data_IF_679031908923
#
_entry.id   IF_679031908923
#
_cell.length_a   1.000
_cell.length_b   1.000
_cell.length_c   1.000
_cell.angle_alpha   90.00
_cell.angle_beta   90.00
_cell.angle_gamma   90.00
#
_symmetry.space_group_name_H-M   'P 1'
#
loop_
_entity.id
_entity.type
_entity.pdbx_description
1 polymer ?
#
# COMPACT_ATOMS: atom_id res chain seq x y z
N UNK A 1 2.47 -1.85 -48.82
CA UNK A 1 1.29 -1.41 -47.70
C UNK A 1 1.72 -0.38 -47.15
N UNK A 2 0.59 0.52 -47.49
CA UNK A 2 -0.06 2.20 -46.70
C UNK A 2 -0.07 1.54 -45.03
N UNK A 3 0.56 2.30 -44.12
CA UNK A 3 0.36 2.60 -42.83
C UNK A 3 -0.48 3.57 -42.54
N UNK A 4 -1.75 2.92 -42.66
CA UNK A 4 -2.66 3.76 -42.14
C UNK A 4 -2.12 5.13 -40.59
N UNK A 5 -2.22 6.20 -41.14
CA UNK A 5 -1.48 7.17 -40.23
C UNK A 5 -2.90 7.12 -38.77
N UNK A 6 -2.86 6.41 -37.46
CA UNK A 6 -3.44 6.97 -36.71
C UNK A 6 -4.01 8.40 -36.31
N UNK A 7 -5.12 8.66 -36.82
CA UNK A 7 -5.41 10.21 -36.35
C UNK A 7 -5.44 9.98 -35.25
N UNK A 8 -5.05 10.90 -34.48
CA UNK A 8 -4.87 10.91 -32.85
C UNK A 8 -5.80 12.02 -32.75
N UNK A 9 -6.71 11.95 -32.30
CA UNK A 9 -7.96 12.67 -31.77
C UNK A 9 -7.53 13.77 -30.58
N UNK A 10 -7.64 14.74 -30.28
CA UNK A 10 -7.33 15.37 -29.29
C UNK A 10 -8.32 15.14 -28.26
N UNK A 11 -8.08 14.48 -27.30
CA UNK A 11 -8.93 14.47 -26.26
C UNK A 11 -9.39 15.67 -25.14
N UNK A 12 -10.49 15.88 -25.35
CA UNK A 12 -11.00 17.15 -24.76
C UNK A 12 -10.13 17.75 -23.61
N UNK A 13 -9.92 18.98 -23.05
CA UNK A 13 -9.29 18.98 -21.83
C UNK A 13 -10.18 18.46 -20.48
N UNK A 14 -11.41 18.46 -20.51
CA UNK A 14 -12.13 18.41 -19.10
C UNK A 14 -12.04 16.78 -19.22
N UNK A 15 -12.23 16.04 -20.53
CA UNK A 15 -11.78 14.77 -20.11
C UNK A 15 -10.34 14.13 -19.47
N UNK A 16 -9.12 14.90 -19.88
CA UNK A 16 -8.19 15.12 -19.46
C UNK A 16 -7.74 14.95 -17.72
N UNK A 17 -8.48 16.12 -17.56
CA UNK A 17 -8.89 16.69 -15.73
C UNK A 17 -9.12 15.64 -15.52
N UNK A 18 -10.55 14.80 -15.87
CA UNK A 18 -11.31 13.56 -15.37
C UNK A 18 -10.61 12.29 -15.26
N UNK A 19 -9.72 12.00 -15.80
CA UNK A 19 -8.71 10.93 -15.99
C UNK A 19 -7.51 11.40 -14.75
N UNK A 20 -6.76 12.33 -14.99
CA UNK A 20 -6.35 12.90 -13.58
C UNK A 20 -6.20 12.95 -12.52
N UNK A 21 -7.48 13.19 -12.21
CA UNK A 21 -8.33 13.19 -11.06
C UNK A 21 -8.75 11.77 -10.43
N UNK A 22 -8.87 10.94 -11.43
CA UNK A 22 -9.46 9.43 -10.91
C UNK A 22 -7.86 8.63 -11.02
N UNK A 23 -6.91 9.35 -11.27
CA UNK A 23 -5.85 8.53 -11.58
C UNK A 23 -5.04 8.88 -10.24
N UNK A 24 -5.31 10.07 -9.53
CA UNK A 24 -4.81 10.51 -8.04
C UNK A 24 -5.32 9.47 -7.18
N UNK A 25 -7.00 9.54 -7.36
CA UNK A 25 -7.58 9.03 -6.64
C UNK A 25 -7.45 7.39 -5.84
N UNK A 26 -7.01 7.23 -7.25
CA UNK A 26 -6.83 5.51 -7.29
C UNK A 26 -5.91 5.29 -6.56
N UNK A 27 -4.59 6.22 -6.54
CA UNK A 27 -3.33 5.95 -5.85
C UNK A 27 -3.07 6.07 -4.43
N UNK A 28 -4.29 7.06 -4.27
CA UNK A 28 -4.59 7.49 -2.67
C UNK A 28 -5.40 5.81 -2.44
N UNK A 29 -6.40 5.69 -3.14
CA UNK A 29 -6.99 4.23 -2.26
C UNK A 29 -6.01 3.16 -1.95
N UNK A 30 -4.42 2.85 -3.10
CA UNK A 30 -3.88 1.97 -3.15
C UNK A 30 -2.85 2.17 -1.52
N UNK A 31 -2.71 3.69 -1.90
CA UNK A 31 -1.86 4.22 -0.09
C UNK A 31 -3.20 3.92 1.09
N UNK A 32 -4.07 4.42 1.10
CA UNK A 32 -5.49 3.98 2.26
C UNK A 32 -5.43 2.36 2.86
N UNK A 33 -4.88 1.28 1.50
CA UNK A 33 -5.20 -0.04 1.72
C UNK A 33 -4.33 -0.04 2.40
N UNK A 34 -2.59 0.15 2.22
CA UNK A 34 -1.38 -0.06 2.71
C UNK A 34 -1.48 0.14 4.52
N UNK A 35 -1.94 1.50 5.00
CA UNK A 35 -2.15 2.33 5.80
C UNK A 35 -3.17 1.36 6.85
N UNK A 36 -4.51 1.50 6.33
CA UNK A 36 -5.75 -0.03 6.92
C UNK A 36 -4.60 -0.88 7.20
N UNK A 37 -4.27 -1.67 6.53
CA UNK A 37 -3.78 -3.16 6.82
C UNK A 37 -2.80 -2.93 7.82
N UNK A 38 -1.61 -1.97 7.50
CA UNK A 38 -1.23 -1.74 9.18
C UNK A 38 -1.47 -1.63 10.29
N UNK A 39 -2.50 -0.60 9.97
CA UNK A 39 -3.53 -0.52 11.66
C UNK A 39 -4.10 -1.96 12.06
N UNK A 40 -4.24 -2.65 11.22
CA UNK A 40 -4.86 -4.17 11.45
C UNK A 40 -3.96 -5.36 11.71
N UNK A 41 -2.68 -5.01 11.40
CA UNK A 41 -1.45 -5.77 12.21
C UNK A 41 -0.71 -5.21 13.29
N UNK A 42 -1.39 -3.71 13.55
CA UNK A 42 -0.94 -3.49 15.24
C UNK A 42 -1.00 -4.53 15.96
N UNK A 43 -1.45 -5.00 16.32
CA UNK A 43 -1.56 -5.70 17.46
C UNK A 43 -0.56 -7.18 17.68
N UNK A 44 -0.41 -7.62 15.94
CA UNK A 44 0.93 -8.59 16.18
C UNK A 44 2.74 -8.13 15.95
N UNK A 45 2.52 -7.07 15.20
CA UNK A 45 4.07 -6.59 15.25
C UNK A 45 3.86 -5.31 15.46
N UNK A 46 5.13 -4.75 15.61
CA UNK A 46 5.57 -3.17 15.25
C UNK A 46 5.89 -3.21 14.17
N UNK A 47 6.28 -2.24 13.66
CA UNK A 47 6.86 -1.33 12.10
C UNK A 47 7.84 -0.84 12.39
N UNK A 48 8.88 -0.40 11.46
CA UNK A 48 9.96 0.43 11.07
C UNK A 48 9.54 1.42 10.08
N UNK A 49 8.91 2.23 9.90
CA UNK A 49 8.80 3.22 8.89
C UNK A 49 9.67 4.26 8.25
N UNK A 50 9.55 4.45 7.33
CA UNK A 50 10.40 5.39 6.60
C UNK A 50 9.89 6.90 5.99
N UNK A 51 10.20 8.10 6.19
CA UNK A 51 9.94 9.24 5.45
C UNK A 51 10.48 9.28 4.13
N UNK A 52 9.56 9.34 3.02
CA UNK A 52 9.80 9.67 1.49
C UNK A 52 10.46 10.71 1.14
N UNK A 53 11.69 10.66 0.52
CA UNK A 53 12.41 11.48 0.43
C UNK A 53 11.69 12.81 -0.33
N UNK A 54 10.89 12.53 -1.35
CA UNK A 54 10.11 13.24 -1.85
C UNK A 54 8.89 13.45 -1.32
N UNK A 55 8.05 14.52 -1.55
CA UNK A 55 7.07 14.67 -1.36
C UNK A 55 5.96 14.77 -2.10
N UNK A 56 4.32 14.64 -2.50
CA UNK A 56 3.66 14.79 -3.54
C UNK A 56 2.77 16.07 -2.69
N UNK A 57 2.84 17.50 -2.81
CA UNK A 57 2.16 17.39 -2.54
C UNK A 57 -0.12 17.41 -3.35
N UNK A 58 0.00 16.62 -4.06
CA UNK A 58 -1.49 16.51 -4.91
C UNK A 58 -2.03 14.88 -4.56
N UNK A 59 -0.87 14.09 -4.47
CA UNK A 59 -1.49 12.50 -3.59
C UNK A 59 -0.88 12.04 -2.10
N UNK A 60 -1.60 11.36 -1.44
CA UNK A 60 -1.36 10.71 -0.40
C UNK A 60 0.07 10.39 -0.61
N UNK A 61 0.61 10.52 0.57
CA UNK A 61 2.20 9.83 0.59
C UNK A 61 2.43 9.04 1.51
N UNK A 62 2.81 7.67 0.85
CA UNK A 62 3.03 6.44 1.79
C UNK A 62 4.22 6.27 2.50
N UNK A 63 4.42 6.24 3.82
CA UNK A 63 5.65 5.90 4.42
C UNK A 63 5.98 4.87 3.99
N UNK A 64 7.30 4.49 4.10
CA UNK A 64 8.02 3.03 3.23
C UNK A 64 8.06 2.45 4.44
N UNK A 65 7.49 1.08 4.46
CA UNK A 65 7.42 0.38 5.43
C UNK A 65 8.67 -0.83 4.62
N UNK A 66 9.75 -0.60 6.21
CA UNK A 66 10.95 -1.33 5.63
C UNK A 66 10.75 -2.54 6.58
N UNK A 67 9.83 -2.67 8.44
CA UNK A 67 10.45 -3.88 8.59
C UNK A 67 8.83 -4.09 9.07
N UNK A 68 8.87 -5.27 9.32
CA UNK A 68 7.95 -5.81 10.34
C UNK A 68 8.48 -6.28 11.39
N UNK A 69 8.09 -5.92 12.95
CA UNK A 69 8.88 -6.46 14.42
C UNK A 69 7.92 -7.68 15.02
N UNK A 70 7.90 -8.43 14.88
CA UNK A 70 7.78 -9.91 15.52
C UNK A 70 8.41 -9.73 16.77
N UNK A 71 7.06 -10.16 18.01
CA UNK A 71 7.86 -10.70 19.06
C UNK A 71 8.96 -11.55 18.83
N UNK A 72 9.02 -12.41 17.73
CA UNK A 72 10.61 -13.58 17.79
C UNK A 72 11.03 -13.28 16.71
N UNK A 73 10.93 -12.22 15.64
CA UNK A 73 11.24 -12.03 14.52
C UNK A 73 11.39 -10.81 13.99
N UNK A 74 11.93 -10.41 12.71
CA UNK A 74 12.06 -9.12 11.89
C UNK A 74 11.84 -9.64 10.64
N UNK A 75 10.74 -9.40 10.29
CA UNK A 75 10.78 -9.29 8.50
C UNK A 75 11.35 -8.06 8.02
N UNK A 76 12.34 -8.05 7.36
CA UNK A 76 12.89 -6.96 6.59
C UNK A 76 12.08 -6.99 5.47
N UNK A 77 11.42 -6.26 5.26
CA UNK A 77 9.94 -5.85 3.80
C UNK A 77 10.33 -5.24 2.75
N UNK A 78 11.79 -4.04 3.19
CA UNK A 78 12.35 -3.38 2.45
C UNK A 78 13.35 -3.99 1.41
N UNK A 79 13.81 -4.67 1.76
CA UNK A 79 14.80 -5.72 1.24
C UNK A 79 14.09 -6.88 0.29
N UNK A 80 13.25 -7.42 1.36
CA UNK A 80 12.70 -8.59 0.77
C UNK A 80 11.76 -7.94 -0.81
N UNK A 81 11.32 -6.39 -0.92
CA UNK A 81 10.67 -6.08 -2.04
C UNK A 81 11.44 -5.50 -2.63
N UNK A 82 12.92 -5.41 -2.14
CA UNK A 82 13.74 -4.91 -3.38
C UNK A 82 13.87 -6.09 -4.20
N UNK A 83 14.56 -7.51 -3.26
CA UNK A 83 15.11 -8.53 -3.82
C UNK A 83 14.12 -9.24 -5.09
N UNK A 84 13.17 -9.24 -4.60
CA UNK A 84 12.30 -9.47 -5.67
C UNK A 84 12.04 -8.37 -6.95
N UNK A 85 12.11 -7.55 -6.88
CA UNK A 85 11.83 -6.63 -8.01
C UNK A 85 12.99 -5.85 -8.58
N UNK A 86 14.18 -6.14 -7.88
CA UNK A 86 15.58 -5.49 -8.90
C UNK A 86 15.17 -6.63 -10.21
N UNK A 87 15.79 -7.99 -9.77
CA UNK A 87 15.90 -8.44 -11.32
C UNK A 87 15.05 -8.21 -12.50
N UNK A 88 13.99 -8.16 -12.34
CA UNK A 88 13.09 -7.43 -13.33
C UNK A 88 13.26 -5.79 -13.82
N UNK A 89 13.35 -5.16 -12.91
CA UNK A 89 14.09 -3.54 -13.30
C UNK A 89 15.38 -3.65 -14.24
N UNK A 90 16.35 -4.70 -13.87
CA UNK A 90 17.46 -4.88 -14.15
C UNK A 90 17.31 -5.17 -15.77
N UNK A 91 16.44 -6.46 -15.94
CA UNK A 91 16.08 -6.81 -17.20
C UNK A 91 15.64 -5.70 -18.23
N UNK A 92 14.52 -5.14 -17.49
CA UNK A 92 14.04 -3.80 -18.83
C UNK A 92 15.15 -2.83 -19.17
N UNK A 93 15.97 -2.78 -18.17
CA UNK A 93 17.29 -1.72 -18.73
C UNK A 93 17.85 -2.68 -20.06
N UNK A 94 18.23 -3.99 -19.59
CA UNK A 94 19.23 -4.54 -20.39
C UNK A 94 18.12 -4.66 -21.60
N UNK A 95 17.04 -4.66 -22.28
CA UNK A 95 16.22 -4.71 -23.02
C UNK A 95 15.62 -3.20 -23.71
N UNK A 96 16.50 -2.29 -23.23
CA UNK A 96 17.05 -0.86 -24.06
C UNK A 96 15.70 0.09 -23.31
N UNK A 97 14.76 -0.38 -21.86
CA UNK A 97 14.17 0.58 -21.30
C UNK A 97 14.66 2.04 -21.06
N UNK A 98 13.75 2.93 -21.52
CA UNK A 98 14.33 4.31 -20.44
C UNK A 98 14.40 4.36 -19.13
N UNK A 99 15.18 4.78 -18.41
CA UNK A 99 15.92 4.45 -17.11
C UNK A 99 14.35 4.94 -16.19
N UNK A 100 13.69 6.56 -16.97
CA UNK A 100 12.57 6.57 -16.03
C UNK A 100 11.41 5.87 -15.74
N UNK A 101 11.09 4.89 -17.17
CA UNK A 101 10.02 3.99 -17.20
C UNK A 101 10.46 2.63 -16.50
N UNK A 102 11.58 2.44 -16.45
CA UNK A 102 11.97 1.18 -15.73
C UNK A 102 11.81 1.61 -13.68
N UNK A 103 12.64 2.80 -13.54
CA UNK A 103 12.03 3.06 -11.95
C UNK A 103 10.88 3.27 -11.52
N UNK A 104 10.26 4.03 -12.65
CA UNK A 104 8.50 3.79 -12.12
C UNK A 104 7.96 2.29 -12.12
N UNK A 105 7.93 1.36 -12.69
CA UNK A 105 7.58 0.60 -13.11
C UNK A 105 8.41 -0.55 -11.48
N UNK A 106 9.26 -0.41 -11.51
CA UNK A 106 10.22 -0.73 -9.85
C UNK A 106 9.50 -0.36 -9.17
N UNK A 107 9.09 1.09 -8.63
CA UNK A 107 8.68 1.82 -7.36
C UNK A 107 6.78 1.03 -7.49
N UNK A 108 6.76 0.84 -8.47
CA UNK A 108 5.27 0.08 -8.42
C UNK A 108 5.02 -0.93 -8.20
N UNK A 109 5.93 -2.16 -8.43
CA UNK A 109 6.44 -3.31 -8.12
C UNK A 109 6.69 -3.80 -6.56
N UNK A 110 7.12 -2.59 -5.82
CA UNK A 110 7.61 -2.79 -4.46
C UNK A 110 6.69 -2.39 -4.31
N UNK A 111 5.63 -1.17 -4.21
CA UNK A 111 4.36 -0.87 -3.20
C UNK A 111 3.15 -1.75 -3.10
N UNK A 112 3.23 -2.90 -4.49
CA UNK A 112 2.19 -3.46 -5.22
C UNK A 112 3.06 -5.26 -3.93
N UNK A 113 4.13 -5.31 -3.81
CA UNK A 113 4.65 -6.27 -3.01
C UNK A 113 4.38 -6.30 -1.71
N UNK A 114 4.30 -4.75 -1.22
CA UNK A 114 4.30 -4.42 -0.20
C UNK A 114 3.06 -4.72 0.53
N UNK A 115 1.88 -4.08 -0.81
CA UNK A 115 0.53 -4.23 -0.11
C UNK A 115 0.30 -5.54 0.10
N UNK A 116 0.23 -6.71 -1.25
CA UNK A 116 -0.01 -7.80 -1.09
C UNK A 116 0.80 -9.33 0.18
N UNK A 117 2.23 -8.64 0.73
CA UNK A 117 2.36 -8.95 1.79
C UNK A 117 1.93 -9.13 2.76
N UNK A 118 1.79 -7.48 3.29
CA UNK A 118 1.12 -7.11 4.29
C UNK A 118 -0.53 -8.04 4.38
N UNK A 119 -1.16 -8.03 3.05
CA UNK A 119 -2.54 -9.15 3.16
C UNK A 119 -2.40 -9.99 3.35
N UNK A 120 -1.04 -10.92 2.69
CA UNK A 120 -0.83 -12.30 2.89
C UNK A 120 -0.80 -12.74 4.54
N UNK A 121 0.13 -11.40 5.29
CA UNK A 121 0.17 -12.05 6.84
C UNK A 121 -1.12 -12.00 7.35
N UNK A 122 -2.25 -10.86 6.83
CA UNK A 122 -3.48 -10.85 7.84
C UNK A 122 -3.90 -12.03 7.22
N UNK A 123 -4.08 -13.20 6.25
CA UNK A 123 -4.73 -13.94 6.24
C UNK A 123 -4.37 -14.88 7.13
N UNK A 124 -2.89 -15.36 7.18
CA UNK A 124 -2.48 -15.92 8.08
C UNK A 124 -2.99 -15.72 9.87
N UNK A 125 -3.46 -14.64 9.92
CA UNK A 125 -3.78 -13.89 11.61
C UNK A 125 -5.65 -14.11 11.46
N UNK A 126 -5.97 -15.31 10.62
CA UNK A 126 -7.75 -14.87 10.63
C UNK A 126 -8.44 -13.96 10.19
N UNK A 127 -7.86 -13.25 9.16
CA UNK A 127 -8.74 -12.30 8.61
C UNK A 127 -8.25 -12.62 7.06
N UNK A 128 -9.98 -12.51 6.82
CA UNK A 128 -10.51 -12.30 5.18
C UNK A 128 -10.83 -11.63 4.55
N UNK A 129 -10.77 -11.63 2.84
CA UNK A 129 -10.92 -10.89 2.32
C UNK A 129 -11.55 -10.97 0.73
N UNK A 130 -12.60 -10.25 0.77
CA UNK A 130 -13.37 -10.33 -0.47
C UNK A 130 -12.21 -8.76 -1.54
N UNK A 131 -11.95 -9.65 -2.53
CA UNK A 131 -10.40 -8.89 -3.07
C UNK A 131 -10.49 -9.02 -4.30
N UNK A 132 -10.47 -8.11 -5.23
CA UNK A 132 -10.02 -8.17 -7.01
C UNK A 132 -8.81 -7.48 -7.35
N UNK A 133 -8.30 -8.43 -7.98
CA UNK A 133 -6.98 -8.27 -8.64
C UNK A 133 -6.95 -7.26 -10.16
N UNK A 134 -6.27 -6.30 -9.74
CA UNK A 134 -6.29 -5.55 -10.79
C UNK A 134 -5.38 -6.20 -11.77
N UNK A 135 -6.10 -5.19 -13.23
CA UNK A 135 -5.60 -5.94 -14.55
C UNK A 135 -4.57 -6.12 -14.95
N UNK A 136 -4.34 -7.56 -15.12
CA UNK A 136 -3.29 -8.54 -15.92
C UNK A 136 -2.51 -7.61 -16.70
N UNK A 137 -1.16 -7.30 -16.54
CA UNK A 137 -0.68 -6.95 -17.45
C UNK A 137 0.86 -7.42 -17.44
N UNK A 138 1.47 -7.77 -18.01
CA UNK A 138 2.99 -8.75 -18.41
C UNK A 138 4.24 -7.08 -18.23
N UNK A 139 3.87 -6.09 -17.34
CA UNK A 139 4.50 -5.32 -17.02
C UNK A 139 4.90 -5.18 -15.19
N UNK A 140 4.13 -5.33 -14.73
CA UNK A 140 3.60 -4.80 -13.15
C UNK A 140 2.95 -6.36 -12.54
N UNK A 141 3.17 -6.33 -11.38
CA UNK A 141 2.46 -7.10 -10.40
C UNK A 141 1.03 -6.90 -9.89
N UNK A 142 0.05 -7.48 -9.78
CA UNK A 142 -1.22 -7.59 -9.73
C UNK A 142 -1.66 -6.97 -8.56
N UNK A 143 -2.26 -5.97 -8.39
CA UNK A 143 -2.42 -5.40 -6.73
C UNK A 143 -3.80 -5.84 -6.64
N UNK A 144 -4.00 -6.06 -5.26
CA UNK A 144 -5.19 -6.74 -4.67
C UNK A 144 -5.99 -5.75 -4.56
N UNK A 145 -7.14 -5.49 -4.89
CA UNK A 145 -7.92 -4.09 -4.70
C UNK A 145 -8.99 -5.31 -3.24
N UNK A 146 -9.09 -4.31 -2.23
CA UNK A 146 -10.36 -5.27 -1.24
C UNK A 146 -11.44 -4.70 -0.66
N UNK A 147 -12.30 -4.91 -1.18
CA UNK A 147 -13.64 -4.74 -1.18
C UNK A 147 -13.97 -4.98 -0.17
N UNK A 148 -14.11 -5.67 0.67
CA UNK A 148 -14.66 -6.22 2.45
C UNK A 148 -13.68 -6.87 2.96
N UNK A 149 -13.49 -6.43 4.20
CA UNK A 149 -12.52 -7.19 5.39
C UNK A 149 -13.31 -7.82 6.36
N UNK A 150 -12.91 -9.09 6.51
CA UNK A 150 -13.83 -9.92 7.50
C UNK A 150 -12.56 -10.16 8.50
N UNK A 151 -13.17 -10.54 9.73
CA UNK A 151 -12.47 -11.05 11.18
C UNK A 151 -13.21 -12.33 12.11
N UNK A 152 -12.60 -13.49 11.61
CA UNK A 152 -13.44 -14.62 12.31
C UNK A 152 -14.68 -15.03 11.68
N UNK A 153 -14.60 -15.06 10.21
CA UNK A 153 -15.80 -14.71 9.40
C UNK A 153 -16.99 -14.03 9.84
N UNK A 154 -16.86 -12.59 10.57
CA UNK A 154 -17.65 -11.72 10.87
C UNK A 154 -16.66 -10.52 9.72
N UNK A 155 -18.07 -9.34 8.83
CA UNK A 155 -17.57 -8.04 8.47
C UNK A 155 -17.14 -7.19 9.27
N UNK A 156 -15.67 -6.70 8.99
CA UNK A 156 -15.49 -5.54 10.20
C UNK A 156 -15.23 -4.51 9.53
N UNK A 157 -14.79 -4.42 8.27
CA UNK A 157 -14.55 -2.70 7.12
C UNK A 157 -14.98 -3.59 5.89
N UNK A 158 -16.04 -2.60 5.36
CA UNK A 158 -15.99 -2.29 3.81
C UNK A 158 -15.31 -2.04 3.63
N UNK A 159 -15.19 -1.12 2.25
CA UNK A 159 -14.83 -0.15 1.33
C UNK A 159 -14.23 0.81 1.88
N UNK A 160 -15.87 1.53 2.07
CA UNK A 160 -15.58 2.77 2.52
C UNK A 160 -14.71 2.75 4.07
N UNK A 161 -15.06 2.31 4.68
CA UNK A 161 -14.68 2.34 5.84
C UNK A 161 -13.56 1.83 6.32
N UNK A 162 -12.56 1.05 5.10
CA UNK A 162 -11.20 0.91 5.07
C UNK A 162 -10.58 2.02 4.56
N UNK A 163 -10.96 2.74 3.09
CA UNK A 163 -10.94 4.21 3.40
C UNK A 163 -9.97 4.56 3.99
N UNK A 164 -11.50 5.06 4.74
CA UNK A 164 -11.53 5.97 6.53
C UNK A 164 -10.10 5.54 6.84
N UNK A 165 -10.15 4.60 7.78
CA UNK A 165 -9.64 4.13 8.30
C UNK A 165 -7.81 4.48 8.36
N UNK A 166 -7.77 3.42 7.08
CA UNK A 166 -6.65 4.07 6.35
C UNK A 166 -5.72 5.44 6.15
N UNK A 167 -7.32 6.57 5.85
CA UNK A 167 -6.90 7.67 5.79
C UNK A 167 -6.42 8.17 6.88
N UNK A 168 -7.50 8.20 8.16
CA UNK A 168 -7.00 8.44 9.76
C UNK A 168 -5.56 7.65 10.36
N UNK A 169 -5.26 6.67 9.90
CA UNK A 169 -3.85 6.18 10.28
C UNK A 169 -2.63 6.89 9.51
N UNK A 170 -2.85 7.01 8.22
CA UNK A 170 -1.99 8.07 7.29
C UNK A 170 -2.20 9.06 8.06
N UNK A 171 -2.58 10.08 8.19
CA UNK A 171 -2.60 10.84 9.29
C UNK A 171 -1.30 10.87 10.44
N UNK A 172 -1.97 9.99 11.13
CA UNK A 172 -1.13 9.43 12.07
C UNK A 172 0.42 9.33 12.04
N UNK A 173 0.85 8.55 10.97
CA UNK A 173 1.89 8.07 10.61
C UNK A 173 2.46 9.44 9.99
N UNK A 174 1.78 10.22 9.05
CA UNK A 174 2.76 11.21 8.56
C UNK A 174 3.10 12.30 10.02
N UNK A 175 2.21 12.57 11.29
CA UNK A 175 2.47 13.39 12.23
C UNK A 175 3.55 12.70 13.34
N UNK A 176 3.59 11.57 12.94
CA UNK A 176 4.76 10.66 14.35
C UNK A 176 5.92 11.04 13.57
N UNK A 177 6.48 11.12 12.45
CA UNK A 177 8.04 11.85 12.04
C UNK A 177 8.30 13.15 12.83
N UNK A 178 8.76 13.30 13.61
CA UNK A 178 9.48 14.46 14.21
C UNK A 178 10.80 14.65 13.52
N UNK A 179 10.87 15.04 12.68
CA UNK A 179 11.62 15.67 11.74
C UNK A 179 13.02 14.15 11.76
N UNK A 180 12.63 13.10 12.00
CA UNK A 180 13.33 11.69 11.74
C UNK A 180 13.44 11.37 10.50
N UNK A 181 14.07 10.98 9.76
CA UNK A 181 13.46 9.55 8.83
C UNK A 181 12.81 8.63 8.33
N UNK A 182 13.29 7.89 9.87
CA UNK A 182 12.47 6.62 10.44
C UNK A 182 12.20 6.66 11.36
N UNK A 183 10.87 6.63 11.97
CA UNK A 183 10.44 5.71 13.14
C UNK A 183 9.79 4.11 13.67
N UNK A 184 10.28 3.88 14.50
CA UNK A 184 9.75 2.60 14.84
C UNK A 184 8.00 3.29 15.70
N UNK A 185 6.87 2.56 15.09
CA UNK A 185 5.84 2.79 15.74
C UNK A 185 5.51 0.86 16.40
N UNK A 186 5.48 0.86 17.53
CA UNK A 186 4.54 -0.21 19.00
C UNK A 186 4.12 -1.02 18.25
N UNK A 187 4.19 -2.32 18.26
CA UNK A 187 2.80 -3.33 18.59
C UNK A 187 2.09 -2.69 19.76
N UNK A 188 0.66 -2.84 19.46
CA UNK A 188 -0.44 -2.63 20.10
C UNK A 188 -0.48 -1.16 20.30
N UNK A 189 0.05 0.02 19.34
CA UNK A 189 0.24 1.72 19.46
C UNK A 189 -1.16 1.70 19.64
N UNK A 190 -1.70 2.17 21.21
CA UNK A 190 -2.99 2.42 21.33
C UNK A 190 -4.18 4.08 20.47
N UNK A 191 -3.14 4.57 20.32
CA UNK A 191 -3.32 5.66 19.26
C UNK A 191 -4.03 5.19 17.96
N UNK A 192 -2.76 4.15 17.26
CA UNK A 192 -3.37 3.17 15.69
C UNK A 192 -4.44 2.24 16.55
N UNK A 193 -4.97 1.57 17.26
CA UNK A 193 -5.48 0.49 17.56
C UNK A 193 -7.01 1.31 18.07
N UNK A 194 -6.90 2.46 18.43
CA UNK A 194 -8.10 3.30 19.23
C UNK A 194 -8.88 3.68 17.40
N UNK A 195 -8.31 3.62 16.14
CA UNK A 195 -8.85 4.35 14.99
C UNK A 195 -10.19 2.51 14.33
N UNK A 196 -9.78 2.20 15.29
CA UNK A 196 -11.34 0.82 14.55
C UNK A 196 -11.85 0.22 16.13
N UNK A 197 -13.43 0.03 16.15
CA UNK A 197 -13.74 -0.38 17.14
C UNK A 197 -13.40 -2.10 17.56
N UNK A 198 -12.85 -2.63 16.77
CA UNK A 198 -12.40 -4.36 17.16
C UNK A 198 -11.34 -4.22 17.73
N UNK A 199 -10.73 -3.43 17.88
CA UNK A 199 -9.70 -3.43 18.91
C UNK A 199 -9.68 -2.95 20.43
N UNK A 200 -11.00 -2.18 20.82
CA UNK A 200 -12.04 -1.86 21.71
C UNK A 200 -12.38 -2.88 22.59
N UNK A 201 -12.55 -4.13 21.51
CA UNK A 201 -13.20 -5.28 22.46
C UNK A 201 -12.26 -6.68 23.25
N UNK A 202 -11.22 -6.45 22.18
CA UNK A 202 -10.42 -7.61 22.34
C UNK A 202 -8.96 -7.30 23.54
N UNK A 203 -9.16 -5.66 24.03
CA UNK A 203 -8.33 -5.49 25.22
C UNK A 203 -8.98 -5.97 26.74
N UNK A 204 -10.09 -6.17 26.53
CA UNK A 204 -10.74 -6.65 27.80
C UNK A 204 -10.80 -8.56 28.43
N UNK A 205 -9.99 -9.11 26.97
CA UNK A 205 -9.96 -10.89 27.55
C UNK A 205 -8.81 -11.19 27.46
N UNK A 206 -7.19 -10.07 27.95
CA UNK A 206 -6.20 -10.86 28.23
C UNK A 206 -5.71 -9.97 29.36
N UNK A 207 -6.66 -9.93 30.45
CA UNK A 207 -6.00 -9.39 32.22
C UNK A 207 -6.52 -10.73 32.77
#
# INVERSE_FOLDING_TARGET
>A
MQQRKRIQIPIPREAQLKYMQNKRQMKDIETFQVTALLTLLSPYCGFVLEYPRKQTTVTATLPLVQSLVFPNETINLGELAENVCRPAFELNLKKGMKRDSAIRRYEKNRRTFIHNFLFDILLEKSYFFNSKLSRKTMKTFRFERIETIFFEQKPILNFEEMVILGKNAMSFFANSFNEERSIYIDQNNTTLLSLHPLFNITCSLHN
#
